data_IF_427699714552
#
_entry.id   IF_427699714552
#
_cell.length_a   1.000
_cell.length_b   1.000
_cell.length_c   1.000
_cell.angle_alpha   90.00
_cell.angle_beta   90.00
_cell.angle_gamma   90.00
#
_symmetry.space_group_name_H-M   'P 1'
#
loop_
_entity.id
_entity.type
_entity.pdbx_description
1 polymer ?
#
# COMPACT_ATOMS: atom_id res chain seq x y z
N UNK A 1 -13.07 -8.31 11.70
CA UNK A 1 -12.01 -8.61 10.67
C UNK A 1 -11.52 -7.16 9.88
N UNK A 2 -10.13 -6.90 9.88
CA UNK A 2 -9.91 -5.55 9.31
C UNK A 2 -9.40 -5.93 8.22
N UNK A 3 -9.78 -4.92 7.10
CA UNK A 3 -9.25 -5.12 5.68
C UNK A 3 -7.95 -3.99 5.93
N UNK A 4 -6.93 -3.71 5.36
CA UNK A 4 -6.09 -2.93 5.46
C UNK A 4 -5.55 -3.20 4.36
N UNK A 5 -5.52 -2.19 3.40
CA UNK A 5 -4.99 -1.87 1.89
C UNK A 5 -3.23 -1.63 2.01
N UNK A 6 -2.91 -2.32 1.63
CA UNK A 6 -0.99 -1.58 1.37
C UNK A 6 -0.73 -1.38 0.24
N UNK A 7 -0.55 0.20 0.13
CA UNK A 7 0.54 0.66 -1.21
C UNK A 7 1.81 -0.13 -1.34
N UNK A 8 1.98 0.62 -2.35
CA UNK A 8 3.66 0.31 -2.90
C UNK A 8 4.75 0.97 -1.90
N UNK A 9 4.45 2.45 -1.46
CA UNK A 9 5.34 2.77 -0.62
C UNK A 9 5.07 1.99 1.19
N UNK A 10 4.38 1.64 1.37
CA UNK A 10 4.43 0.63 2.42
C UNK A 10 4.41 -0.48 2.15
N UNK A 11 4.44 -1.50 1.03
CA UNK A 11 5.35 -2.57 0.83
C UNK A 11 6.62 -2.18 1.02
N UNK A 12 7.09 -1.23 0.05
CA UNK A 12 8.78 -1.53 0.18
C UNK A 12 9.71 -0.81 1.21
N UNK A 13 8.83 -0.49 2.25
CA UNK A 13 9.55 -0.48 3.86
C UNK A 13 9.27 -1.92 4.39
N UNK A 14 8.60 -2.71 4.24
CA UNK A 14 8.99 -4.06 4.58
C UNK A 14 10.32 -4.72 4.37
N UNK A 15 10.57 -4.32 2.77
CA UNK A 15 12.03 -5.29 2.17
C UNK A 15 13.28 -3.97 2.14
N UNK A 16 12.85 -3.08 2.45
CA UNK A 16 14.15 -2.25 3.10
C UNK A 16 13.82 -1.81 4.41
N UNK A 17 15.26 -1.60 5.08
CA UNK A 17 15.88 -1.23 6.08
C UNK A 17 15.99 0.32 6.47
N UNK A 18 14.63 0.69 6.46
CA UNK A 18 14.21 2.34 6.89
C UNK A 18 13.91 2.50 8.08
N UNK A 19 14.05 3.65 8.63
CA UNK A 19 13.42 4.11 10.11
C UNK A 19 12.23 3.98 10.66
N UNK A 20 11.70 3.93 9.21
CA UNK A 20 10.06 3.38 9.81
C UNK A 20 9.64 1.85 9.78
N UNK A 21 10.34 0.74 9.06
CA UNK A 21 10.23 -0.45 8.86
C UNK A 21 9.85 -1.12 9.89
N UNK A 22 10.28 -0.82 11.63
CA UNK A 22 10.16 -1.88 12.29
C UNK A 22 8.51 -1.35 13.30
N UNK A 23 8.33 -0.06 12.84
CA UNK A 23 6.97 0.67 13.41
C UNK A 23 6.04 0.06 12.48
N UNK A 24 6.21 -0.24 11.23
CA UNK A 24 5.16 -0.90 10.09
C UNK A 24 5.16 -2.19 10.58
N UNK A 25 6.15 -3.20 10.37
CA UNK A 25 6.12 -4.39 10.70
C UNK A 25 5.33 -4.72 12.48
N UNK A 26 5.69 -4.16 13.42
CA UNK A 26 4.86 -4.04 14.46
C UNK A 26 3.44 -3.87 14.94
N UNK A 27 3.03 -2.89 13.68
CA UNK A 27 1.48 -2.38 13.29
C UNK A 27 0.56 -3.41 12.67
N UNK A 28 1.73 -3.83 11.61
CA UNK A 28 0.97 -5.06 11.16
C UNK A 28 0.74 -6.72 11.73
N UNK A 29 1.98 -6.67 12.39
CA UNK A 29 1.35 -7.77 13.40
C UNK A 29 1.02 -7.75 14.63
N UNK A 30 0.32 -6.83 14.54
CA UNK A 30 -0.35 -6.17 16.64
C UNK A 30 -1.43 -7.08 16.19
N UNK A 31 -2.19 -6.75 15.27
CA UNK A 31 -3.96 -7.90 15.45
C UNK A 31 -3.94 -9.09 13.89
N UNK A 32 -4.09 -9.87 15.10
CA UNK A 32 -4.29 -11.45 14.24
C UNK A 32 -5.64 -10.77 13.54
N UNK A 33 -7.10 -10.31 12.94
CA UNK A 33 -7.96 -10.10 12.49
C UNK A 33 -7.81 -9.14 11.27
N UNK A 34 -6.49 -8.74 11.33
CA UNK A 34 -6.13 -7.53 10.25
C UNK A 34 -5.99 -8.46 9.06
N UNK A 35 -6.41 -8.40 8.05
CA UNK A 35 -6.25 -8.93 6.50
C UNK A 35 -5.29 -7.79 5.66
N UNK A 36 -3.96 -8.01 5.32
CA UNK A 36 -3.50 -7.61 4.20
C UNK A 36 -4.09 -7.49 2.86
N UNK A 37 -4.45 -6.73 2.12
CA UNK A 37 -4.79 -6.57 1.05
C UNK A 37 -4.18 -5.48 0.15
N UNK A 38 -4.37 -6.19 -1.36
CA UNK A 38 -3.71 -4.93 -2.75
C UNK A 38 -3.77 -5.00 -3.18
N UNK A 39 -3.88 -4.68 -4.32
CA UNK A 39 -3.86 -4.72 -6.20
C UNK A 39 -2.89 -5.17 -6.93
N UNK A 40 -2.78 -6.18 -7.79
CA UNK A 40 -2.29 -6.88 -8.42
C UNK A 40 -1.10 -6.11 -9.28
N UNK A 41 -1.25 -4.12 -9.03
CA UNK A 41 -0.13 -3.05 -9.38
C UNK A 41 1.05 -3.34 -8.43
N UNK A 42 0.49 -3.82 -7.25
CA UNK A 42 1.38 -4.06 -6.05
C UNK A 42 2.71 -5.10 -6.58
N UNK A 43 2.72 -5.55 -7.02
CA UNK A 43 3.10 -7.07 -8.48
C UNK A 43 3.76 -6.64 -8.70
N UNK A 44 3.31 -5.82 -10.04
CA UNK A 44 4.51 -5.34 -10.99
C UNK A 44 5.43 -3.90 -9.82
N UNK A 45 4.84 -3.08 -9.33
CA UNK A 45 5.31 -1.91 -8.72
C UNK A 45 6.57 -2.23 -8.25
N UNK A 46 6.64 -3.29 -7.38
CA UNK A 46 7.85 -4.15 -6.42
C UNK A 46 8.58 -4.86 -7.28
N UNK A 47 8.36 -5.28 -8.34
CA UNK A 47 9.28 -6.63 -9.14
C UNK A 47 10.06 -5.66 -10.08
N UNK A 48 9.38 -4.10 -10.66
CA UNK A 48 10.64 -3.19 -11.01
C UNK A 48 11.39 -1.91 -10.26
N UNK A 49 10.59 -2.15 -9.15
CA UNK A 49 11.45 -1.37 -8.29
C UNK A 49 12.73 -2.42 -8.05
N UNK A 50 12.64 -4.01 -7.72
CA UNK A 50 13.66 -4.33 -7.76
C UNK A 50 14.19 -4.61 -8.82
N UNK A 51 14.13 -4.65 -9.92
CA UNK A 51 14.43 -4.68 -10.86
C UNK A 51 15.62 -3.30 -11.72
N UNK A 52 14.94 -2.20 -10.83
CA UNK A 52 16.03 -1.03 -11.07
C UNK A 52 17.17 -0.70 -9.96
N UNK A 53 16.64 -1.28 -9.11
CA UNK A 53 17.19 -1.52 -7.41
C UNK A 53 18.27 -2.75 -6.92
N UNK A 54 18.77 -3.93 -8.12
CA UNK A 54 19.06 -4.71 -7.31
C UNK A 54 19.96 -5.23 -6.48
N UNK A 55 20.60 -4.28 -6.31
CA UNK A 55 21.69 -4.34 -4.76
C UNK A 55 20.64 -3.63 -3.54
N UNK A 56 19.72 -3.55 -3.61
CA UNK A 56 19.10 -2.70 -2.67
C UNK A 56 17.79 -3.46 -2.12
N UNK A 57 17.17 -4.26 -3.52
CA UNK A 57 16.28 -4.60 -3.09
C UNK A 57 16.28 -5.59 -3.37
N UNK A 58 15.96 -7.01 -2.42
CA UNK A 58 16.43 -8.04 -2.39
C UNK A 58 14.69 -8.58 -2.46
N UNK A 59 15.17 -9.78 -3.60
CA UNK A 59 13.95 -10.53 -4.74
C UNK A 59 13.65 -11.34 -3.48
N UNK A 60 13.84 -12.17 -2.97
CA UNK A 60 13.08 -13.06 -1.74
C UNK A 60 12.37 -12.61 -0.80
N UNK A 61 12.67 -10.95 -0.35
CA UNK A 61 12.00 -10.39 0.32
C UNK A 61 10.39 -9.91 -0.53
N UNK A 62 10.87 -9.36 -1.32
CA UNK A 62 9.80 -8.90 -2.58
C UNK A 62 8.82 -10.10 -2.29
N UNK A 63 9.27 -11.24 -2.35
CA UNK A 63 8.19 -12.75 -2.66
C UNK A 63 7.74 -12.63 -1.43
N UNK A 64 8.33 -12.86 -0.16
CA UNK A 64 7.81 -12.70 1.09
C UNK A 64 6.93 -11.76 1.15
N UNK A 65 6.90 -10.45 0.96
CA UNK A 65 6.09 -9.74 0.80
C UNK A 65 4.64 -9.98 0.18
N UNK A 66 4.87 -10.07 -0.97
CA UNK A 66 3.15 -10.41 -2.08
C UNK A 66 2.63 -11.84 -1.66
N UNK A 67 3.76 -12.69 -0.70
CA UNK A 67 2.54 -13.94 -0.53
C UNK A 67 2.02 -13.75 1.06
N UNK A 68 2.55 -12.67 1.63
CA UNK A 68 1.89 -12.35 2.52
C UNK A 68 0.47 -10.99 2.85
N UNK A 69 0.28 -10.80 1.35
CA UNK A 69 -1.09 -10.34 0.99
C UNK A 69 -2.00 -10.56 0.09
N UNK A 70 -2.84 -10.39 0.31
CA UNK A 70 -3.85 -10.53 -1.14
C UNK A 70 -4.20 -9.80 -2.34
N UNK A 71 -4.02 -10.33 -3.26
CA UNK A 71 -4.14 -9.55 -4.23
C UNK A 71 -4.84 -9.74 -4.95
N UNK A 72 -5.87 -8.21 -5.35
CA UNK A 72 -6.66 -7.99 -6.02
C UNK A 72 -6.50 -7.57 -7.20
N UNK A 73 -7.38 -8.42 -8.30
CA UNK A 73 -7.58 -8.17 -10.17
C UNK A 73 -8.07 -6.85 -10.02
N UNK A 74 -7.40 -6.09 -10.88
CA UNK A 74 -7.82 -4.78 -11.38
C UNK A 74 -8.94 -4.72 -12.48
N UNK A 75 -9.71 -4.19 -12.30
CA UNK A 75 -11.12 -3.89 -12.89
C UNK A 75 -10.83 -2.71 -14.13
N UNK A 76 -11.37 -2.49 -15.27
CA UNK A 76 -11.88 -1.55 -15.50
C UNK A 76 -12.27 0.00 -14.90
N UNK A 77 -13.42 -0.50 -14.33
CA UNK A 77 -13.83 0.30 -13.25
C UNK A 77 -13.19 0.81 -12.23
N UNK A 78 -11.99 0.20 -11.41
CA UNK A 78 -11.02 0.68 -10.85
C UNK A 78 -9.94 1.99 -12.07
N UNK A 79 -9.75 1.65 -12.69
CA UNK A 79 -9.08 2.27 -13.87
C UNK A 79 -9.92 4.03 -14.20
N UNK A 80 -11.25 3.02 -14.39
CA UNK A 80 -12.04 4.39 -14.63
C UNK A 80 -11.99 5.51 -13.45
N UNK A 81 -12.41 4.67 -12.46
CA UNK A 81 -12.55 5.42 -10.91
C UNK A 81 -10.90 6.25 -10.51
N UNK A 82 -10.00 5.95 -10.67
CA UNK A 82 -8.65 6.17 -10.33
C UNK A 82 -8.77 7.90 -10.87
N UNK A 83 -8.82 7.75 -11.97
CA UNK A 83 -9.41 8.90 -12.81
C UNK A 83 -9.77 10.23 -12.36
N UNK A 84 -10.77 9.75 -11.70
CA UNK A 84 -11.37 10.84 -10.53
C UNK A 84 -10.70 11.29 -9.36
N UNK A 85 -9.90 11.20 -9.07
CA UNK A 85 -8.97 11.06 -7.65
C UNK A 85 -7.72 11.87 -8.16
N UNK A 86 -8.05 12.46 -9.29
CA UNK A 86 -6.95 14.12 -9.53
C UNK A 86 -6.43 14.92 -7.85
N UNK A 87 -5.24 15.49 -7.95
CA UNK A 87 -4.41 15.33 -8.80
C UNK A 87 -3.09 14.00 -8.68
N UNK A 88 -3.96 13.25 -7.91
CA UNK A 88 -2.67 11.95 -7.61
C UNK A 88 -2.11 11.35 -8.83
N UNK A 89 -1.21 11.00 -8.75
CA UNK A 89 -0.51 9.90 -9.75
C UNK A 89 -0.59 8.92 -10.05
N UNK A 90 -0.86 8.20 -11.78
CA UNK A 90 -1.77 7.31 -12.34
C UNK A 90 -2.02 6.07 -10.65
N UNK A 91 -0.73 5.77 -10.63
CA UNK A 91 -0.75 4.20 -9.77
C UNK A 91 -1.08 4.76 -8.00
N UNK A 92 -0.57 6.20 -7.74
CA UNK A 92 -1.19 6.42 -6.38
C UNK A 92 -2.97 6.17 -6.71
N UNK A 93 -3.35 7.31 -7.64
CA UNK A 93 -4.95 7.06 -8.16
C UNK A 93 -5.94 5.72 -8.23
N UNK A 94 -5.37 4.66 -8.60
CA UNK A 94 -5.34 3.00 -8.83
C UNK A 94 -5.66 2.58 -7.46
N UNK A 95 -4.21 2.97 -6.81
CA UNK A 95 -4.29 2.13 -5.22
C UNK A 95 -5.88 2.49 -4.22
N UNK A 96 -6.26 3.92 -4.55
CA UNK A 96 -6.96 4.13 -4.03
C UNK A 96 -8.36 3.84 -4.49
N UNK A 97 -8.72 3.68 -5.64
CA UNK A 97 -9.57 2.69 -6.45
C UNK A 97 -9.85 1.73 -5.52
N UNK A 98 -8.56 1.20 -5.81
CA UNK A 98 -9.44 -0.75 -5.81
C UNK A 98 -9.41 -0.15 -4.16
N UNK A 99 -8.78 0.25 -3.28
CA UNK A 99 -8.77 0.07 -1.69
C UNK A 99 -10.31 0.86 -1.15
N UNK A 100 -11.08 1.48 -1.93
CA UNK A 100 -12.78 2.21 -2.05
C UNK A 100 -13.43 0.83 -2.57
N UNK A 101 -12.99 0.64 -3.31
CA UNK A 101 -14.13 -0.45 -4.53
C UNK A 101 -14.09 -1.81 -3.36
N UNK A 102 -12.77 -2.45 -2.95
CA UNK A 102 -13.02 -3.75 -1.62
C UNK A 102 -13.33 -3.23 -0.14
N UNK A 103 -13.69 -2.17 0.11
CA UNK A 103 -14.18 -1.93 1.23
C UNK A 103 -12.96 -1.97 2.10
N UNK A 104 -11.87 -1.37 1.79
CA UNK A 104 -11.07 -1.28 2.93
C UNK A 104 -11.26 -0.73 4.40
N UNK A 105 -11.05 -1.01 5.27
CA UNK A 105 -11.52 -0.29 6.72
C UNK A 105 -9.76 0.29 6.88
N UNK A 106 -9.23 0.48 6.16
CA UNK A 106 -7.90 1.46 6.56
C UNK A 106 -7.07 1.34 5.26
N UNK A 107 -6.38 2.61 4.94
CA UNK A 107 -4.90 2.35 3.78
C UNK A 107 -3.69 2.61 4.85
N UNK A 108 -2.60 1.91 4.30
CA UNK A 108 -1.40 1.62 4.73
C UNK A 108 -0.67 2.52 3.61
N UNK A 109 -0.24 3.97 4.36
CA UNK A 109 0.91 4.38 2.96
C UNK A 109 1.83 5.88 3.75
N UNK A 110 2.50 6.01 2.99
CA UNK A 110 3.78 6.94 3.18
C UNK A 110 3.47 8.10 1.88
N UNK A 111 2.83 8.03 1.60
CA UNK A 111 3.25 9.05 0.19
C UNK A 111 1.84 10.20 0.99
N UNK A 112 2.45 11.19 1.09
CA UNK A 112 1.63 12.77 1.51
C UNK A 112 0.17 12.87 0.65
N UNK A 113 0.30 13.03 -0.52
CA UNK A 113 -0.54 13.19 -1.50
C UNK A 113 -1.83 12.00 -1.40
N UNK A 114 -1.07 10.43 -1.56
CA UNK A 114 -2.21 9.48 -0.95
C UNK A 114 -3.02 9.92 0.13
N UNK A 115 -2.21 10.05 1.74
CA UNK A 115 -2.62 10.66 2.87
C UNK A 115 -3.83 11.23 2.41
N UNK A 116 -3.54 12.54 2.35
CA UNK A 116 -4.50 13.65 1.80
C UNK A 116 -5.86 13.41 1.41
N UNK A 117 -5.70 12.11 0.04
CA UNK A 117 -6.64 12.13 -1.16
C UNK A 117 -7.58 10.77 -0.29
N UNK A 118 -6.56 9.71 0.24
CA UNK A 118 -7.38 8.73 1.31
C UNK A 118 -7.84 9.49 2.20
N UNK A 119 -8.15 10.40 2.97
CA UNK A 119 -8.68 11.00 4.17
C UNK A 119 -10.01 11.64 3.33
N UNK A 120 -9.56 12.24 2.41
CA UNK A 120 -10.54 13.15 2.00
C UNK A 120 -11.78 12.35 1.31
N UNK A 121 -11.57 10.89 0.74
CA UNK A 121 -12.40 10.30 0.61
C UNK A 121 -13.32 9.31 1.87
N UNK A 122 -12.78 9.74 3.42
CA UNK A 122 -13.30 9.09 4.38
C UNK A 122 -12.76 7.93 4.73
N UNK A 123 -11.56 7.27 4.05
CA UNK A 123 -10.86 6.31 4.28
C UNK A 123 -9.78 6.97 5.18
N UNK A 124 -9.62 5.57 6.65
CA UNK A 124 -8.43 5.84 7.77
C UNK A 124 -7.27 5.61 6.90
N UNK A 125 -6.43 6.40 7.48
CA UNK A 125 -4.72 5.84 6.92
C UNK A 125 -3.98 5.77 7.88
N UNK A 126 -3.20 4.82 8.36
CA UNK A 126 -1.74 4.39 8.65
C UNK A 126 -0.75 4.69 8.26
N UNK A 127 0.54 5.67 8.82
CA UNK A 127 1.78 5.97 8.71
C UNK A 127 2.96 5.27 9.70
N UNK A 128 2.58 4.13 10.02
CA UNK A 128 3.52 3.95 11.04
C UNK A 128 5.07 4.36 11.59
N UNK A 129 5.43 5.04 12.12
CA UNK A 129 6.93 6.08 13.07
C UNK A 129 7.20 6.88 12.43
N UNK A 130 5.55 7.55 11.72
CA UNK A 130 5.65 9.22 11.69
C UNK A 130 5.34 9.72 12.45
N UNK A 131 5.77 10.96 12.83
CA UNK A 131 4.82 11.87 13.73
C UNK A 131 3.45 12.66 12.91
N UNK A 132 3.46 12.75 11.90
CA UNK A 132 2.79 13.63 11.32
C UNK A 132 1.22 13.08 11.30
N UNK A 133 0.83 11.90 11.58
CA UNK A 133 -0.75 11.71 11.46
C UNK A 133 -1.16 11.61 12.99
N UNK A 134 -0.93 12.51 13.62
CA UNK A 134 -1.25 12.76 14.92
C UNK A 134 -2.12 13.74 14.76
#
# INVERSE_FOLDING_TARGET
MTIAYLDTSAAMKLVLDVPQSDALTAELTAREDRRLVSSWLLHTEMHCAAGRHPQDVDLDAVRAVLDSVNLIDLTRGDLLAAGTHAPLRSNDAIHLAVALRVGADEIVTYDGELVERARAAGLPVLSPGTASHQ
#
